data_IF_566995150094
#
_entry.id   IF_566995150094
#
_cell.length_a   1.000
_cell.length_b   1.000
_cell.length_c   1.000
_cell.angle_alpha   90.00
_cell.angle_beta   90.00
_cell.angle_gamma   90.00
#
_symmetry.space_group_name_H-M   'P 1'
#
loop_
_entity.id
_entity.type
_entity.pdbx_description
1 polymer ?
#
# COMPACT_ATOMS: atom_id res chain seq x y z
N UNK A 1 -21.17 47.17 16.51
CA UNK A 1 -21.27 45.69 15.29
C UNK A 1 -21.07 46.28 13.91
N UNK A 2 -20.08 46.52 13.33
CA UNK A 2 -19.88 47.31 11.84
C UNK A 2 -19.75 46.26 10.84
N UNK A 3 -21.11 45.54 10.73
CA UNK A 3 -21.17 44.74 9.34
C UNK A 3 -22.39 45.20 8.56
N UNK A 4 -22.59 46.35 8.30
CA UNK A 4 -23.81 46.92 7.67
C UNK A 4 -23.51 48.23 6.57
N UNK A 5 -22.13 48.47 6.43
CA UNK A 5 -21.36 49.49 5.74
C UNK A 5 -21.28 49.10 4.24
N UNK A 6 -21.12 47.73 3.95
CA UNK A 6 -20.63 47.74 2.44
C UNK A 6 -21.53 46.53 1.80
N UNK A 7 -22.92 46.69 1.45
CA UNK A 7 -23.94 46.32 0.97
C UNK A 7 -23.75 44.60 1.02
N UNK A 8 -22.80 44.08 1.18
CA UNK A 8 -22.54 42.52 1.52
C UNK A 8 -23.94 41.97 1.65
N UNK A 9 -24.94 41.04 1.15
CA UNK A 9 -25.76 40.18 2.01
C UNK A 9 -24.85 38.76 2.94
N UNK A 10 -25.22 39.38 4.38
CA UNK A 10 -24.81 38.41 5.30
C UNK A 10 -24.83 37.28 5.19
N UNK A 11 -25.52 36.43 4.17
CA UNK A 11 -25.34 35.47 3.71
C UNK A 11 -24.50 34.75 2.91
N UNK A 12 -24.21 35.70 1.56
CA UNK A 12 -23.53 35.32 0.93
C UNK A 12 -22.02 35.54 1.36
N UNK A 13 -21.63 35.89 2.46
CA UNK A 13 -20.38 36.21 3.15
C UNK A 13 -20.13 35.06 3.76
N UNK A 14 -21.27 34.10 4.41
CA UNK A 14 -21.56 33.09 5.34
C UNK A 14 -21.10 31.87 4.11
N UNK A 15 -21.99 31.93 2.77
CA UNK A 15 -21.61 30.76 2.21
C UNK A 15 -20.44 30.65 1.65
N UNK A 16 -19.73 31.93 0.87
CA UNK A 16 -18.18 31.95 0.87
C UNK A 16 -17.14 31.53 1.76
N UNK A 17 -17.41 31.68 2.89
CA UNK A 17 -16.64 31.05 4.22
C UNK A 17 -17.03 29.11 4.44
N UNK A 18 -18.09 29.06 4.24
CA UNK A 18 -18.57 27.75 4.32
C UNK A 18 -18.26 26.70 2.73
N UNK A 19 -17.77 27.57 1.54
CA UNK A 19 -17.36 26.77 0.35
C UNK A 19 -15.73 26.99 0.51
N UNK A 20 -15.27 28.37 0.73
CA UNK A 20 -13.61 28.18 1.15
C UNK A 20 -13.32 26.85 2.64
N UNK A 21 -14.29 26.78 3.21
CA UNK A 21 -13.49 25.80 4.69
C UNK A 21 -13.47 24.33 3.73
N UNK A 22 -14.98 24.07 2.66
CA UNK A 22 -14.71 22.95 2.15
C UNK A 22 -13.85 22.63 1.10
N UNK A 23 -13.67 24.02 0.16
CA UNK A 23 -12.30 23.68 -0.59
C UNK A 23 -11.28 23.07 -0.02
N UNK A 24 -10.19 23.84 1.31
CA UNK A 24 -10.21 23.91 2.28
C UNK A 24 -9.34 22.84 2.56
N UNK A 25 -10.56 22.24 3.32
CA UNK A 25 -10.57 20.94 4.04
C UNK A 25 -10.14 19.99 2.89
N UNK A 26 -10.62 19.56 1.79
CA UNK A 26 -10.74 18.98 0.42
C UNK A 26 -9.03 18.81 -0.09
N UNK A 27 -8.77 20.08 -0.20
CA UNK A 27 -7.52 20.47 -0.82
C UNK A 27 -6.02 19.61 0.48
N UNK A 28 -6.59 19.68 1.39
CA UNK A 28 -5.81 19.43 2.67
C UNK A 28 -5.49 17.93 3.04
N UNK A 29 -7.17 17.21 2.67
CA UNK A 29 -7.02 15.96 2.63
C UNK A 29 -6.46 15.01 1.48
N UNK A 30 -6.40 15.52 0.58
CA UNK A 30 -6.02 15.31 -0.76
C UNK A 30 -4.36 15.17 -0.69
N UNK A 31 -3.82 16.80 0.26
CA UNK A 31 -2.47 16.78 0.10
C UNK A 31 -1.88 15.59 1.01
N UNK A 32 -2.97 15.31 2.53
CA UNK A 32 -1.99 14.32 3.32
C UNK A 32 -2.17 12.95 2.44
N UNK A 33 -3.03 12.66 2.07
CA UNK A 33 -2.98 11.40 1.34
C UNK A 33 -1.84 11.14 -0.13
N UNK A 34 -1.52 12.14 -0.45
CA UNK A 34 -0.31 12.47 -1.78
C UNK A 34 0.89 12.02 -0.54
N UNK A 35 1.13 13.10 0.42
CA UNK A 35 2.08 12.61 1.38
C UNK A 35 2.36 11.15 2.24
N UNK A 36 1.23 10.84 2.34
CA UNK A 36 0.65 9.37 3.24
C UNK A 36 1.30 8.20 2.24
N UNK A 37 0.94 8.65 0.98
CA UNK A 37 1.58 7.04 -0.24
C UNK A 37 2.59 7.56 -0.63
N UNK A 38 3.13 8.45 -0.53
CA UNK A 38 4.87 9.41 -0.81
C UNK A 38 5.80 8.32 0.22
N UNK A 39 5.44 8.59 1.64
CA UNK A 39 6.45 8.10 2.86
C UNK A 39 6.19 6.78 3.14
N UNK A 40 4.82 5.91 2.61
CA UNK A 40 4.21 4.59 2.96
C UNK A 40 4.89 3.50 2.19
N UNK A 41 5.31 4.41 0.77
CA UNK A 41 6.08 3.63 -0.26
C UNK A 41 7.68 3.63 -0.10
N UNK A 42 8.21 4.40 0.84
CA UNK A 42 9.60 4.48 0.98
C UNK A 42 9.92 3.43 2.39
N UNK A 43 8.52 3.15 3.11
CA UNK A 43 8.86 2.44 4.22
C UNK A 43 9.01 1.23 3.61
N UNK A 44 8.23 0.60 2.59
CA UNK A 44 8.13 -1.11 2.14
C UNK A 44 9.20 -1.22 1.17
N UNK A 45 9.96 0.14 0.68
CA UNK A 45 11.05 -1.10 -0.18
C UNK A 45 12.32 -1.25 0.44
N UNK A 46 12.63 -0.93 1.91
CA UNK A 46 13.49 -1.94 3.27
C UNK A 46 13.42 -2.66 3.64
N UNK A 47 11.89 -3.41 3.73
CA UNK A 47 11.87 -4.40 4.38
C UNK A 47 11.57 -5.80 3.66
N UNK A 48 11.31 -5.77 2.18
CA UNK A 48 11.44 -6.91 1.53
C UNK A 48 12.30 -7.12 0.88
N UNK A 49 13.55 -6.96 0.87
CA UNK A 49 14.97 -7.54 0.15
C UNK A 49 15.86 -8.57 1.29
N UNK A 50 15.77 -8.64 2.39
CA UNK A 50 16.23 -9.25 3.68
C UNK A 50 15.14 -9.92 4.44
N UNK A 51 14.24 -10.05 4.72
CA UNK A 51 13.22 -10.97 5.24
C UNK A 51 12.64 -11.83 4.76
N UNK A 52 13.25 -12.30 3.31
CA UNK A 52 12.62 -13.65 2.89
C UNK A 52 13.56 -15.05 3.28
N UNK A 53 13.19 -15.91 4.48
CA UNK A 53 14.23 -17.15 4.80
C UNK A 53 14.67 -17.46 3.17
N UNK A 54 15.85 -18.08 3.44
CA UNK A 54 16.27 -19.06 2.43
C UNK A 54 15.62 -20.05 1.64
N UNK A 55 14.26 -19.80 1.14
CA UNK A 55 13.74 -21.12 0.53
C UNK A 55 14.38 -22.28 0.39
N UNK A 56 15.01 -23.11 1.52
CA UNK A 56 15.27 -24.53 1.16
C UNK A 56 14.61 -25.23 0.52
N UNK A 57 14.92 -25.45 -0.54
CA UNK A 57 14.56 -26.73 -1.47
C UNK A 57 14.82 -27.64 -1.53
N UNK A 58 14.05 -28.96 -1.52
CA UNK A 58 14.85 -29.90 -1.75
C UNK A 58 14.56 -30.60 -3.16
N UNK A 59 15.83 -31.73 -3.32
CA UNK A 59 16.31 -32.43 -4.73
C UNK A 59 15.37 -33.45 -4.84
N UNK A 60 14.64 -33.81 -6.14
CA UNK A 60 14.00 -35.31 -6.13
C UNK A 60 15.15 -36.17 -5.94
N UNK A 61 15.31 -37.30 -5.33
CA UNK A 61 16.30 -38.55 -5.23
C UNK A 61 16.60 -40.00 -6.19
N UNK A 62 15.22 -39.04 -7.23
CA UNK A 62 14.51 -39.80 -8.54
C UNK A 62 16.00 -39.43 -9.29
N UNK A 63 16.74 -40.60 -9.82
CA UNK A 63 18.20 -40.15 -10.47
C UNK A 63 17.92 -39.28 -12.00
N UNK A 64 16.56 -39.56 -12.60
CA UNK A 64 16.15 -38.49 -14.30
C UNK A 64 15.71 -37.59 -13.79
N UNK A 65 15.12 -37.10 -12.40
CA UNK A 65 14.40 -36.43 -12.11
C UNK A 65 14.84 -35.05 -11.67
N UNK A 66 15.44 -35.53 -10.78
CA UNK A 66 16.62 -34.50 -9.72
C UNK A 66 15.68 -32.91 -9.61
N UNK A 67 14.57 -32.73 -9.42
CA UNK A 67 13.50 -31.40 -10.21
C UNK A 67 14.08 -30.73 -8.39
N UNK A 68 14.07 -29.82 -8.38
CA UNK A 68 14.02 -28.72 -7.45
C UNK A 68 12.54 -28.77 -6.91
N UNK A 69 12.08 -29.23 -5.55
CA UNK A 69 10.84 -28.93 -4.77
C UNK A 69 11.00 -27.97 -3.88
N UNK A 70 9.81 -27.42 -3.46
CA UNK A 70 9.21 -26.28 -2.68
C UNK A 70 9.29 -27.05 -0.99
N UNK A 71 9.74 -26.88 0.05
CA UNK A 71 10.11 -27.38 1.75
C UNK A 71 8.77 -27.88 2.07
N UNK A 72 7.76 -27.29 1.76
CA UNK A 72 6.27 -27.84 1.89
C UNK A 72 6.09 -28.92 1.16
N UNK A 73 6.44 -29.49 -0.09
CA UNK A 73 6.17 -30.43 -0.86
C UNK A 73 6.59 -31.77 -0.30
N UNK A 74 5.47 -32.72 -0.16
CA UNK A 74 5.60 -34.00 -0.27
C UNK A 74 6.20 -34.57 -0.89
N UNK A 75 5.71 -34.55 -2.22
CA UNK A 75 5.86 -34.90 -3.67
C UNK A 75 6.75 -34.17 -4.44
N UNK A 76 7.66 -34.68 -5.23
CA UNK A 76 8.05 -34.26 -6.03
C UNK A 76 6.70 -33.84 -7.37
N UNK A 77 7.19 -32.67 -7.78
CA UNK A 77 6.11 -31.76 -8.75
C UNK A 77 6.35 -32.34 -10.13
N UNK A 78 7.17 -32.90 -10.42
CA UNK A 78 7.59 -33.47 -12.13
C UNK A 78 7.29 -34.97 -12.13
N UNK A 79 7.49 -35.60 -10.45
CA UNK A 79 7.53 -37.63 -11.26
C UNK A 79 6.76 -38.17 -9.83
N UNK A 80 6.14 -37.08 -8.75
CA UNK A 80 5.30 -37.63 -8.08
C UNK A 80 5.68 -38.48 -6.78
N UNK A 81 7.09 -38.56 -6.83
CA UNK A 81 7.85 -39.48 -5.59
C UNK A 81 7.92 -38.78 -4.69
N UNK A 82 7.68 -39.77 -3.34
CA UNK A 82 7.64 -38.24 -1.80
C UNK A 82 9.20 -38.19 -1.46
N UNK A 83 9.25 -37.14 -0.81
CA UNK A 83 10.26 -36.92 -0.44
C UNK A 83 11.14 -38.02 0.42
N UNK A 84 12.60 -38.38 0.08
CA UNK A 84 13.47 -39.19 0.55
C UNK A 84 14.29 -38.40 1.43
#
# INVERSE_FOLDING_TARGET
MVFWASGGSPGLVALGLVAGAIFLTFFFLNAMFHLSTLTGRKGQGGRSLYDRPPVIRWECGGGRCRAANPPQARFCRMCGRPRT
#
